data_IF_771574730867
#
_entry.id   IF_771574730867
#
_cell.length_a   1.000
_cell.length_b   1.000
_cell.length_c   1.000
_cell.angle_alpha   90.00
_cell.angle_beta   90.00
_cell.angle_gamma   90.00
#
_symmetry.space_group_name_H-M   'P 1'
#
loop_
_entity.id
_entity.type
_entity.pdbx_description
1 polymer ?
#
# COMPACT_ATOMS: atom_id res chain seq x y z
N UNK A 1 -4.11 -9.96 -17.48
CA UNK A 1 -4.25 -8.39 -16.88
C UNK A 1 -3.27 -8.21 -15.99
N UNK A 2 -2.69 -6.53 -16.25
CA UNK A 2 -1.71 -5.99 -15.82
C UNK A 2 -2.14 -5.59 -14.26
N UNK A 3 -1.22 -6.47 -13.30
CA UNK A 3 -1.55 -6.07 -11.56
C UNK A 3 -1.96 -4.50 -11.56
N UNK A 4 -2.54 -4.38 -10.38
CA UNK A 4 -2.82 -3.00 -10.27
C UNK A 4 -1.37 -1.98 -9.33
N UNK A 5 -0.46 -2.77 -8.93
CA UNK A 5 0.73 -2.35 -8.21
C UNK A 5 1.52 -1.79 -10.05
N UNK A 6 1.45 -2.98 -10.78
CA UNK A 6 2.26 -2.68 -12.09
C UNK A 6 1.81 -1.33 -12.74
N UNK A 7 0.49 -1.00 -13.11
CA UNK A 7 0.08 -0.64 -13.45
C UNK A 7 0.10 1.14 -12.78
N UNK A 8 0.02 1.36 -11.57
CA UNK A 8 0.10 2.22 -11.23
C UNK A 8 1.67 2.65 -10.97
N UNK A 9 2.44 1.94 -10.90
CA UNK A 9 4.13 1.77 -10.88
C UNK A 9 4.52 2.55 -12.27
N UNK A 10 3.97 2.04 -13.37
CA UNK A 10 4.29 2.29 -14.78
C UNK A 10 3.62 3.90 -15.03
N UNK A 11 1.96 4.27 -14.50
CA UNK A 11 1.04 5.44 -14.74
C UNK A 11 2.16 6.46 -14.24
N UNK A 12 3.02 6.06 -12.81
CA UNK A 12 3.67 7.44 -11.63
C UNK A 12 4.95 7.51 -12.53
N UNK A 13 5.49 6.31 -13.19
CA UNK A 13 7.01 6.87 -13.29
C UNK A 13 6.80 7.67 -14.86
N UNK A 14 6.22 7.47 -15.75
CA UNK A 14 5.62 7.91 -16.63
C UNK A 14 5.31 9.11 -16.47
N UNK A 15 4.04 9.79 -15.59
CA UNK A 15 3.89 11.09 -15.10
C UNK A 15 4.86 11.71 -14.76
N UNK A 16 5.66 11.18 -13.86
CA UNK A 16 6.82 12.01 -13.43
C UNK A 16 7.88 12.46 -14.46
N UNK A 17 8.20 11.37 -15.17
CA UNK A 17 9.18 11.83 -16.25
C UNK A 17 8.73 13.33 -17.39
N UNK A 18 7.48 13.45 -17.87
CA UNK A 18 6.50 13.89 -18.45
C UNK A 18 6.66 15.49 -17.21
N UNK A 19 6.34 15.46 -16.31
CA UNK A 19 5.90 16.25 -15.40
C UNK A 19 7.11 17.23 -14.88
N UNK A 20 8.45 16.43 -14.98
CA UNK A 20 10.10 16.79 -14.47
C UNK A 20 10.26 17.45 -16.16
N UNK A 21 9.99 16.47 -17.29
CA UNK A 21 10.81 17.53 -18.50
C UNK A 21 9.66 18.57 -18.64
N UNK A 22 8.23 18.89 -18.85
CA UNK A 22 7.32 19.98 -18.95
C UNK A 22 7.74 21.18 -17.50
N UNK A 23 8.38 20.72 -16.72
CA UNK A 23 8.63 21.81 -15.60
C UNK A 23 9.98 22.59 -16.06
N UNK A 24 10.96 21.63 -16.85
CA UNK A 24 12.16 22.06 -16.76
C UNK A 24 12.60 22.64 -18.17
N UNK A 25 11.86 21.83 -19.24
CA UNK A 25 12.17 22.32 -20.59
C UNK A 25 11.01 23.40 -21.27
N UNK A 26 9.60 22.87 -20.64
CA UNK A 26 8.48 24.40 -21.03
C UNK A 26 8.27 25.58 -20.28
N UNK A 27 8.73 25.26 -18.82
CA UNK A 27 7.70 26.13 -17.44
C UNK A 27 9.38 26.69 -16.54
N UNK A 28 10.46 26.51 -17.11
CA UNK A 28 11.78 26.71 -16.66
C UNK A 28 11.66 26.86 -15.36
N UNK A 29 10.93 25.82 -14.65
CA UNK A 29 10.77 25.95 -13.00
C UNK A 29 11.28 25.02 -12.41
N UNK A 30 12.81 25.56 -11.18
CA UNK A 30 14.02 25.00 -10.80
C UNK A 30 12.74 24.15 -9.68
N UNK A 31 14.07 23.02 -9.35
CA UNK A 31 13.57 21.97 -8.86
C UNK A 31 14.00 22.39 -7.06
N UNK A 32 13.03 23.12 -6.77
CA UNK A 32 13.66 23.44 -5.43
C UNK A 32 12.14 22.88 -4.34
N UNK A 33 12.30 23.05 -3.00
CA UNK A 33 11.42 22.69 -1.78
C UNK A 33 10.15 23.62 -2.16
N UNK A 34 9.99 25.05 -3.23
CA UNK A 34 9.01 25.69 -3.02
C UNK A 34 8.12 24.99 -4.23
N UNK A 35 8.56 24.15 -5.09
CA UNK A 35 8.03 23.91 -6.67
C UNK A 35 8.01 22.51 -6.05
N UNK A 36 8.12 22.06 -5.39
CA UNK A 36 8.13 20.37 -5.32
C UNK A 36 6.29 19.94 -5.32
N UNK A 37 5.51 20.58 -4.39
CA UNK A 37 4.41 20.77 -4.46
C UNK A 37 3.16 20.49 -5.66
N UNK A 38 3.48 21.60 -6.08
CA UNK A 38 2.83 21.64 -7.80
C UNK A 38 3.74 20.64 -8.63
N UNK A 39 4.57 20.05 -8.82
CA UNK A 39 5.19 18.96 -9.27
C UNK A 39 4.67 17.40 -8.59
N UNK A 40 4.40 17.37 -7.39
CA UNK A 40 3.22 16.26 -6.93
C UNK A 40 1.84 16.08 -6.98
N UNK A 41 1.13 17.28 -7.09
CA UNK A 41 0.00 17.25 -8.00
C UNK A 41 -0.41 17.30 -9.24
N UNK A 42 0.48 17.55 -10.41
CA UNK A 42 0.91 17.85 -11.32
C UNK A 42 1.05 16.58 -12.32
N UNK A 43 1.71 15.43 -11.24
CA UNK A 43 2.40 14.03 -11.14
C UNK A 43 1.22 13.09 -10.91
N UNK A 44 0.66 13.63 -9.91
CA UNK A 44 -1.10 12.93 -9.68
C UNK A 44 -2.08 12.57 -10.03
N UNK A 45 -1.67 14.50 -11.01
CA UNK A 45 -3.36 14.41 -12.34
C UNK A 45 -2.76 13.85 -13.66
N UNK A 46 -1.78 13.50 -14.12
CA UNK A 46 -0.99 13.07 -14.90
C UNK A 46 -1.26 11.46 -14.73
N UNK A 47 -1.05 10.93 -13.56
CA UNK A 47 -0.65 9.76 -13.09
C UNK A 47 -2.78 9.09 -13.26
N UNK A 48 -3.64 9.84 -12.76
CA UNK A 48 -5.04 9.96 -13.01
C UNK A 48 -5.28 9.81 -14.51
N UNK A 49 -4.91 10.68 -15.13
CA UNK A 49 -5.08 10.54 -16.67
C UNK A 49 -4.56 9.06 -17.32
N UNK A 50 -3.43 8.72 -16.81
CA UNK A 50 -3.03 7.73 -17.80
C UNK A 50 -3.87 6.35 -16.94
N UNK A 51 -4.35 6.20 -15.86
CA UNK A 51 -4.78 5.63 -14.91
C UNK A 51 -6.54 5.59 -15.94
N UNK A 52 -7.34 6.47 -16.35
CA UNK A 52 -8.65 6.48 -16.76
C UNK A 52 -7.97 6.16 -18.24
N UNK A 53 -7.31 5.74 -18.83
CA UNK A 53 -7.06 5.73 -20.75
C UNK A 53 -7.03 3.87 -20.68
N UNK A 54 -6.76 3.04 -19.31
CA UNK A 54 -6.32 1.88 -19.31
C UNK A 54 -7.50 0.77 -19.70
N UNK A 55 -8.62 1.44 -19.73
CA UNK A 55 -9.97 0.17 -19.88
C UNK A 55 -10.05 -0.56 -19.07
N UNK A 56 -9.01 -0.90 -17.78
CA UNK A 56 -9.19 -1.82 -16.53
C UNK A 56 -8.06 -2.42 -16.23
N UNK A 57 -7.83 -2.48 -14.36
CA UNK A 57 -6.86 -2.70 -14.10
C UNK A 57 -7.02 -3.76 -12.59
N UNK A 58 -6.59 -5.13 -13.86
CA UNK A 58 -7.21 -6.22 -12.92
C UNK A 58 -8.19 -6.60 -12.24
N UNK A 59 -9.39 -6.06 -12.31
CA UNK A 59 -10.67 -6.03 -11.62
C UNK A 59 -11.10 -4.99 -10.57
N UNK A 60 -9.78 -3.67 -10.51
CA UNK A 60 -9.49 -2.86 -10.20
C UNK A 60 -10.18 -1.36 -11.06
N UNK A 61 -11.04 -0.55 -10.34
CA UNK A 61 -11.86 0.42 -11.30
C UNK A 61 -11.70 1.91 -10.50
N UNK A 62 -10.90 2.72 -11.49
CA UNK A 62 -10.71 4.19 -10.97
C UNK A 62 -11.93 5.00 -10.56
N UNK A 63 -12.18 5.36 -9.78
CA UNK A 63 -13.16 6.39 -9.24
C UNK A 63 -13.46 7.40 -10.83
N UNK A 64 -14.62 7.57 -10.83
CA UNK A 64 -15.12 8.79 -11.93
C UNK A 64 -15.41 9.99 -11.26
N UNK A 65 -15.53 10.11 -9.65
CA UNK A 65 -15.30 11.30 -8.90
C UNK A 65 -14.03 12.05 -9.58
N UNK A 66 -13.47 12.63 -10.10
CA UNK A 66 -12.37 13.53 -10.13
C UNK A 66 -12.93 14.41 -8.79
N UNK A 67 -12.66 14.82 -7.99
CA UNK A 67 -12.14 15.83 -7.12
C UNK A 67 -11.46 16.70 -6.99
N UNK A 68 -11.55 18.08 -5.99
CA UNK A 68 -10.34 19.29 -6.51
C UNK A 68 -9.43 18.11 -5.92
N UNK A 69 -7.97 18.71 -6.47
CA UNK A 69 -6.83 18.00 -6.50
C UNK A 69 -6.68 16.43 -7.18
N UNK A 70 -7.28 16.09 -7.98
CA UNK A 70 -7.21 15.29 -8.58
C UNK A 70 -7.46 13.88 -7.87
N UNK A 71 -7.99 13.22 -6.83
CA UNK A 71 -7.50 12.10 -6.01
C UNK A 71 -7.63 10.76 -6.82
N UNK A 72 -6.81 9.80 -6.76
CA UNK A 72 -6.67 8.41 -7.21
C UNK A 72 -7.20 7.53 -6.15
N UNK A 73 -8.44 7.21 -6.65
CA UNK A 73 -9.39 6.05 -5.81
C UNK A 73 -9.55 5.00 -6.60
N UNK A 74 -9.12 3.66 -6.13
CA UNK A 74 -9.30 2.41 -6.76
C UNK A 74 -10.14 1.62 -6.07
N UNK A 75 -11.39 0.64 -6.50
CA UNK A 75 -12.00 -0.06 -6.04
C UNK A 75 -12.41 -1.05 -6.43
N UNK A 76 -12.09 -2.78 -5.49
CA UNK A 76 -12.39 -3.75 -6.14
C UNK A 76 -13.42 -4.70 -5.05
N UNK A 77 -14.51 -5.04 -5.40
CA UNK A 77 -15.38 -5.40 -4.43
C UNK A 77 -15.85 -4.86 -3.54
N UNK A 78 -14.96 -5.64 -2.28
CA UNK A 78 -15.54 -4.83 -0.79
C UNK A 78 -14.37 -4.12 -0.80
N UNK A 79 -12.79 -3.82 -1.50
CA UNK A 79 -11.79 -3.30 -1.24
C UNK A 79 -11.50 -1.86 -1.83
N UNK A 80 -10.52 -1.23 -0.78
CA UNK A 80 -10.79 0.44 -1.54
C UNK A 80 -9.16 0.84 -1.23
N UNK A 81 -8.59 1.25 -2.39
CA UNK A 81 -6.93 1.60 -2.52
C UNK A 81 -7.10 3.10 -2.53
N UNK A 82 -6.64 3.82 -1.89
CA UNK A 82 -6.43 5.22 -1.82
C UNK A 82 -4.81 5.92 -2.10
N UNK A 83 -4.57 6.25 -3.16
CA UNK A 83 -2.98 6.50 -3.52
C UNK A 83 -2.78 8.30 -2.81
N UNK A 84 -1.70 7.91 -1.80
CA UNK A 84 -1.18 8.88 -1.53
C UNK A 84 0.17 9.60 -1.69
N UNK A 85 0.92 10.97 -1.80
CA UNK A 85 2.46 11.09 -1.95
C UNK A 85 2.50 11.13 -0.07
N UNK A 86 3.97 10.68 0.39
CA UNK A 86 4.67 10.90 1.29
C UNK A 86 5.83 11.63 1.33
N UNK A 87 6.64 12.29 2.11
CA UNK A 87 7.90 13.01 1.92
C UNK A 87 9.17 12.09 1.87
N UNK A 88 8.47 10.94 3.04
CA UNK A 88 9.75 10.08 3.42
C UNK A 88 9.58 8.67 3.01
N UNK A 89 10.39 7.55 3.37
CA UNK A 89 9.54 5.98 3.25
C UNK A 89 8.65 5.78 4.38
N UNK A 90 9.42 6.07 5.50
CA UNK A 90 8.95 5.58 7.17
C UNK A 90 7.29 6.10 7.12
N UNK A 91 6.73 7.79 6.78
CA UNK A 91 5.81 8.24 6.67
C UNK A 91 4.74 7.99 6.49
N UNK A 92 3.59 7.40 7.34
CA UNK A 92 1.75 7.56 6.86
C UNK A 92 1.27 8.35 7.12
N UNK A 93 1.05 9.09 6.30
CA UNK A 93 -0.08 10.40 6.87
C UNK A 93 -1.12 10.00 7.20
N UNK A 94 -1.63 10.76 8.54
CA UNK A 94 -2.71 10.95 9.57
C UNK A 94 -3.83 10.97 8.70
N UNK A 95 -4.97 10.84 9.11
CA UNK A 95 -6.39 11.11 8.30
C UNK A 95 -6.66 12.26 8.51
N UNK A 96 -6.31 12.91 9.71
CA UNK A 96 -6.63 14.60 9.86
C UNK A 96 -7.75 14.69 10.42
N UNK A 97 -8.57 15.69 10.53
CA UNK A 97 -9.94 15.74 11.12
C UNK A 97 -11.00 15.73 10.58
N UNK A 98 -10.96 15.36 9.53
CA UNK A 98 -12.04 14.80 8.59
C UNK A 98 -12.78 13.38 8.53
N UNK A 99 -14.16 13.63 9.46
CA UNK A 99 -14.64 12.39 9.46
C UNK A 99 -14.70 10.80 8.77
N UNK A 100 -15.15 11.42 7.36
CA UNK A 100 -14.96 10.52 5.88
C UNK A 100 -13.81 10.12 5.89
N UNK A 101 -12.61 10.84 5.86
CA UNK A 101 -10.66 9.95 6.34
C UNK A 101 -10.58 9.28 7.52
N UNK A 102 -11.24 9.58 8.70
CA UNK A 102 -11.15 8.86 9.96
C UNK A 102 -11.63 7.50 9.53
N UNK A 103 -12.91 7.26 8.92
CA UNK A 103 -13.56 5.97 8.94
C UNK A 103 -13.07 5.54 7.87
N UNK A 104 -12.28 5.82 7.10
CA UNK A 104 -11.49 4.81 5.91
C UNK A 104 -10.16 4.55 6.19
N UNK A 105 -9.87 5.33 7.66
CA UNK A 105 -8.56 4.76 8.82
C UNK A 105 -9.06 3.45 9.30
N UNK A 106 -9.88 3.35 9.59
CA UNK A 106 -10.41 2.31 10.89
C UNK A 106 -10.68 1.03 10.28
N UNK A 107 -9.61 0.32 9.69
CA UNK A 107 -10.34 -1.52 9.43
C UNK A 107 -10.06 -2.08 10.77
N UNK A 108 -10.69 -3.37 10.92
CA UNK A 108 -10.85 -3.81 11.94
C UNK A 108 -9.52 -4.69 12.05
N UNK A 109 -9.18 -4.88 12.74
CA UNK A 109 -6.99 -5.64 13.04
C UNK A 109 -7.13 -6.96 12.68
N UNK A 110 -6.22 -7.25 12.22
CA UNK A 110 -6.45 -8.39 11.13
C UNK A 110 -6.28 -9.68 12.59
N UNK A 111 -5.29 -9.32 13.39
CA UNK A 111 -5.11 -10.29 14.99
C UNK A 111 -6.23 -10.88 15.44
N UNK A 112 -7.87 -10.00 15.55
CA UNK A 112 -8.55 -10.72 15.90
C UNK A 112 -10.07 -11.21 14.57
N UNK A 113 -9.50 -11.47 14.17
CA UNK A 113 -10.07 -11.89 12.72
C UNK A 113 -9.99 -13.54 12.37
N UNK A 114 -11.27 -14.45 12.48
CA UNK A 114 -10.97 -15.94 11.85
C UNK A 114 -10.08 -15.63 10.39
N UNK A 115 -9.69 -17.02 10.24
CA UNK A 115 -8.96 -16.94 8.57
C UNK A 115 -10.00 -16.83 7.37
N UNK A 116 -11.48 -17.32 7.44
CA UNK A 116 -12.29 -16.87 6.30
C UNK A 116 -12.95 -15.60 6.20
N UNK A 117 -12.93 -15.09 8.08
CA UNK A 117 -13.17 -13.79 7.93
C UNK A 117 -12.77 -12.62 7.49
N UNK A 118 -11.26 -12.60 7.20
CA UNK A 118 -10.41 -11.96 7.04
C UNK A 118 -10.34 -11.32 5.68
N UNK A 119 -11.02 -12.49 4.85
CA UNK A 119 -10.84 -12.66 3.14
C UNK A 119 -12.14 -11.70 2.54
N UNK A 120 -13.17 -12.00 3.58
CA UNK A 120 -14.88 -10.99 3.38
C UNK A 120 -14.84 -9.57 4.18
N UNK A 121 -14.10 -9.44 4.81
CA UNK A 121 -14.42 -7.75 5.14
C UNK A 121 -13.77 -6.95 4.61
N UNK A 122 -14.20 -5.90 4.52
CA UNK A 122 -14.03 -4.83 3.19
C UNK A 122 -12.40 -4.35 4.17
N UNK A 123 -11.40 -3.96 3.33
CA UNK A 123 -10.36 -3.38 3.29
C UNK A 123 -10.04 -1.87 2.82
N UNK A 124 -9.86 -1.42 3.60
CA UNK A 124 -9.03 -0.10 2.96
C UNK A 124 -7.46 0.13 3.03
N UNK A 125 -7.06 0.77 2.22
CA UNK A 125 -6.01 0.50 1.60
C UNK A 125 -4.94 1.97 1.39
N UNK A 126 -3.82 2.01 1.90
CA UNK A 126 -3.27 3.50 1.22
C UNK A 126 -2.13 2.57 0.34
N UNK A 127 -2.20 3.10 -0.79
CA UNK A 127 -0.81 3.20 -1.70
C UNK A 127 0.00 4.81 -1.69
N UNK A 128 1.02 4.55 -0.58
CA UNK A 128 1.72 5.73 -0.76
C UNK A 128 2.89 5.93 -1.49
N UNK A 129 2.90 6.50 -2.05
CA UNK A 129 4.21 6.91 -2.93
C UNK A 129 5.15 8.41 -2.88
N UNK A 130 6.23 8.25 -3.18
CA UNK A 130 7.44 9.48 -2.91
C UNK A 130 8.08 9.40 -4.27
N UNK A 131 8.42 10.76 -4.78
CA UNK A 131 9.61 11.08 -5.69
C UNK A 131 10.60 10.97 -5.55
N UNK A 132 11.89 10.77 -5.48
CA UNK A 132 12.88 11.24 -5.54
C UNK A 132 13.28 12.39 -6.33
N UNK A 133 12.88 13.55 -5.76
CA UNK A 133 12.99 14.60 -7.06
C UNK A 133 14.46 15.36 -7.17
N UNK A 134 15.60 13.91 -6.75
CA UNK A 134 17.07 14.29 -7.32
C UNK A 134 17.41 13.18 -8.28
N UNK A 135 16.42 11.80 -8.04
CA UNK A 135 16.99 10.74 -8.99
C UNK A 135 15.89 10.44 -9.61
N UNK A 136 15.05 11.11 -10.01
CA UNK A 136 13.38 10.94 -10.88
C UNK A 136 12.71 9.54 -10.08
N UNK A 137 13.37 8.54 -9.02
CA UNK A 137 13.10 7.57 -8.87
C UNK A 137 11.63 7.43 -8.25
N UNK A 138 10.71 6.54 -8.02
CA UNK A 138 9.53 6.30 -7.48
C UNK A 138 9.67 4.72 -6.63
N UNK A 139 9.05 5.14 -5.71
CA UNK A 139 8.62 4.05 -4.40
C UNK A 139 7.76 3.74 -4.12
N UNK A 140 6.88 2.65 -3.97
CA UNK A 140 5.33 2.51 -3.38
C UNK A 140 5.56 1.87 -2.31
N UNK A 141 4.25 2.01 -1.71
CA UNK A 141 4.59 1.06 -0.22
C UNK A 141 3.09 1.25 0.20
N UNK A 142 2.42 -0.12 0.05
CA UNK A 142 1.17 -0.28 1.05
C UNK A 142 0.95 -0.75 1.92
N UNK A 143 -0.02 0.30 2.43
CA UNK A 143 -0.25 0.06 4.17
C UNK A 143 -1.69 -0.38 4.21
N UNK A 144 -2.45 -0.86 5.51
CA UNK A 144 -3.91 -0.89 5.76
C UNK A 144 -3.72 -0.76 7.12
N UNK A 145 -4.26 0.80 7.35
CA UNK A 145 -4.21 1.42 8.51
C UNK A 145 -5.66 0.61 9.67
N UNK A 146 -5.30 1.10 11.13
CA UNK A 146 -6.35 -0.05 11.86
C UNK A 146 -6.65 1.03 13.02
N UNK A 147 -6.68 2.75 12.42
CA UNK A 147 -7.46 3.48 13.55
C UNK A 147 -6.95 5.06 13.35
N UNK A 148 -6.68 5.58 13.75
CA UNK A 148 -6.74 6.95 13.74
C UNK A 148 -5.72 8.02 14.39
N UNK A 149 -4.36 8.65 13.84
CA UNK A 149 -3.46 8.96 14.84
C UNK A 149 -3.42 10.33 14.60
N UNK A 150 -2.20 11.38 15.37
CA UNK A 150 -2.51 12.67 15.23
C UNK A 150 -1.00 12.72 14.40
N UNK A 151 -1.07 13.79 13.67
CA UNK A 151 0.45 13.90 13.22
C UNK A 151 1.51 14.32 14.27
N UNK A 152 2.97 13.33 13.94
CA UNK A 152 3.60 13.14 14.55
C UNK A 152 3.46 11.79 15.69
N UNK A 153 2.61 11.72 15.70
CA UNK A 153 1.85 10.24 16.48
C UNK A 153 2.85 8.99 15.89
N UNK A 154 3.13 8.28 16.05
CA UNK A 154 2.81 6.51 15.65
C UNK A 154 1.80 6.26 15.09
N UNK A 155 1.94 5.99 13.68
CA UNK A 155 0.43 5.61 13.20
C UNK A 155 0.46 4.22 12.92
N UNK A 156 -0.95 3.90 12.92
CA UNK A 156 -1.72 2.63 13.23
C UNK A 156 -1.58 2.03 12.17
N UNK A 157 -1.18 0.59 11.88
CA UNK A 157 -1.35 -0.12 10.54
C UNK A 157 -0.99 -2.00 11.11
N UNK A 158 -1.32 -2.54 10.55
CA UNK A 158 -1.28 -4.09 10.37
C UNK A 158 -0.46 -4.78 9.39
N UNK A 159 -0.46 -4.25 8.14
CA UNK A 159 -0.01 -4.21 6.96
C UNK A 159 1.00 -3.30 6.47
N UNK A 160 1.62 -3.15 6.06
CA UNK A 160 2.92 -2.39 5.80
C UNK A 160 3.69 -2.82 4.61
N UNK A 161 3.71 -2.46 3.84
CA UNK A 161 4.97 -3.41 2.71
C UNK A 161 5.32 -2.86 1.62
N UNK A 162 6.77 -2.70 0.98
CA UNK A 162 7.16 -2.05 0.06
C UNK A 162 6.61 -3.13 -1.05
N UNK A 163 6.32 -2.32 -2.19
CA UNK A 163 5.89 -2.84 -3.27
C UNK A 163 6.83 -2.20 -4.43
N UNK A 164 7.31 -3.42 -5.40
CA UNK A 164 8.62 -3.24 -6.25
C UNK A 164 8.60 -2.54 -6.91
N UNK A 165 9.35 -2.31 -7.96
CA UNK A 165 9.62 -1.40 -9.45
C UNK A 165 8.79 -1.80 -10.30
N UNK A 166 8.54 -1.40 -11.38
CA UNK A 166 7.49 -1.71 -12.71
C UNK A 166 7.87 -3.15 -12.94
N UNK A 167 9.54 -3.31 -13.35
CA UNK A 167 9.85 -4.33 -13.87
C UNK A 167 10.82 -5.36 -12.83
N UNK A 168 10.22 -5.52 -11.52
CA UNK A 168 10.34 -6.48 -10.44
C UNK A 168 9.10 -7.52 -10.72
N UNK A 169 9.53 -8.69 -11.27
CA UNK A 169 9.05 -9.77 -11.55
C UNK A 169 9.06 -10.80 -10.61
N UNK A 170 7.78 -10.93 -9.80
CA UNK A 170 7.39 -11.97 -8.33
C UNK A 170 7.32 -13.42 -9.24
N UNK A 171 7.25 -13.55 -10.46
CA UNK A 171 7.64 -15.23 -10.99
C UNK A 171 8.32 -15.63 -10.64
N UNK A 172 9.74 -15.55 -9.91
CA UNK A 172 10.91 -15.88 -9.72
C UNK A 172 10.88 -15.86 -7.90
N UNK A 173 9.91 -15.48 -7.32
CA UNK A 173 9.85 -15.97 -5.88
C UNK A 173 8.96 -17.15 -5.29
N UNK A 174 10.19 -17.86 -5.04
CA UNK A 174 9.57 -19.16 -4.69
C UNK A 174 9.62 -18.87 -3.09
N UNK A 175 8.47 -19.96 -2.46
CA UNK A 175 8.87 -20.05 -0.87
C UNK A 175 9.92 -20.85 -0.71
N UNK A 176 10.67 -20.46 -0.26
CA UNK A 176 12.00 -21.16 0.71
C UNK A 176 11.24 -21.58 2.02
N UNK A 177 11.19 -22.47 2.20
CA UNK A 177 10.81 -23.01 3.84
C UNK A 177 12.18 -22.80 4.22
N UNK A 178 12.35 -22.43 5.73
CA UNK A 178 13.73 -22.23 6.17
C UNK A 178 13.66 -23.78 6.97
N UNK A 179 15.03 -24.15 6.61
CA UNK A 179 16.31 -25.25 7.08
C UNK A 179 15.91 -25.03 8.94
N UNK A 180 15.20 -24.31 9.42
CA UNK A 180 15.53 -24.02 10.99
C UNK A 180 14.50 -25.00 11.14
N UNK A 181 14.64 -26.66 11.48
CA UNK A 181 14.06 -27.29 11.77
C UNK A 181 13.21 -27.47 13.36
N UNK A 182 12.73 -26.26 13.75
CA UNK A 182 11.46 -26.21 14.93
C UNK A 182 10.60 -26.79 14.71
N UNK A 183 10.60 -27.71 14.84
CA UNK A 183 9.50 -28.97 14.77
C UNK A 183 8.05 -28.52 14.62
N UNK A 184 7.38 -27.92 13.73
CA UNK A 184 5.95 -27.31 13.79
C UNK A 184 5.23 -28.16 14.58
N UNK A 185 5.19 -28.27 15.62
CA UNK A 185 4.17 -28.82 16.35
C UNK A 185 2.79 -28.00 15.97
N UNK A 186 1.47 -28.98 15.69
CA UNK A 186 0.24 -29.03 16.14
C UNK A 186 -0.02 -28.80 17.65
N UNK A 187 -1.09 -27.88 17.62
CA UNK A 187 -1.30 -27.51 19.47
C UNK A 187 -1.83 -28.56 19.77
N UNK A 188 -2.36 -30.06 19.02
CA UNK A 188 -2.61 -31.32 19.61
C UNK A 188 -1.86 -32.15 19.78
N UNK A 189 -0.84 -32.10 19.41
CA UNK A 189 0.46 -33.05 19.79
C UNK A 189 1.26 -32.89 21.02
N UNK A 190 1.15 -31.19 21.58
CA UNK A 190 1.70 -30.82 23.10
C UNK A 190 0.77 -31.23 23.94
N UNK A 191 -0.33 -31.29 23.79
CA UNK A 191 -1.33 -31.76 24.97
C UNK A 191 -1.39 -33.53 25.22
N UNK A 192 -1.74 -33.90 24.02
CA UNK A 192 -0.72 -35.63 24.41
C UNK A 192 0.48 -36.48 24.58
N UNK A 193 1.38 -35.04 24.33
CA UNK A 193 2.90 -35.71 24.99
C UNK A 193 2.42 -35.36 26.39
N UNK A 194 2.00 -34.40 27.25
CA UNK A 194 1.81 -34.47 28.51
C UNK A 194 1.00 -34.96 29.81
N UNK A 195 -0.08 -36.17 28.69
CA UNK A 195 -0.43 -36.78 29.44
C UNK A 195 0.33 -38.06 29.70
N UNK A 196 1.04 -38.54 28.58
CA UNK A 196 2.36 -39.52 28.67
C UNK A 196 3.34 -39.66 29.96
N UNK A 197 3.57 -38.67 30.42
CA UNK A 197 4.81 -38.39 31.47
C UNK A 197 4.00 -38.54 33.11
N UNK A 198 2.43 -38.34 32.95
CA UNK A 198 1.55 -38.32 34.25
C UNK A 198 1.78 -40.18 34.41
N UNK A 199 1.38 -41.03 33.50
CA UNK A 199 1.25 -42.40 33.42
C UNK A 199 2.62 -43.34 34.32
N UNK A 200 3.63 -42.47 33.64
CA UNK A 200 4.90 -43.71 33.98
C UNK A 200 5.47 -42.93 35.45
N UNK A 201 4.74 -42.04 36.18
CA UNK A 201 5.49 -42.05 37.12
C UNK A 201 4.41 -42.33 38.25
N UNK A 202 3.75 -43.44 37.85
CA UNK A 202 2.64 -43.91 38.95
C UNK A 202 2.74 -45.77 38.83
N UNK A 203 4.05 -46.00 37.96
CA UNK A 203 4.16 -47.80 37.94
C UNK A 203 5.17 -47.92 39.08
#
# INVERSE_FOLDING_TARGET
MVPVSRAINTALTSAVVDVETACKETLDLPNTPAYQTPRVHLTRAATHHRLSKLGGIDGWSLSTQAGSNTPIHLYRDQNTLRLLHTPNATTVPAPGKNMARQFYYTNTALEGLAVPDAFYVQHNYLLLWRQGFATGEIALRLVRPIGVWKFGMPAKWDISMNLGGPDEDFSSFYFQPSEDEEEFRLPNELEAAEEEIDANVLS
#
